data_IF_324597914538
#
_entry.id   IF_324597914538
#
_cell.length_a   1.000
_cell.length_b   1.000
_cell.length_c   1.000
_cell.angle_alpha   90.00
_cell.angle_beta   90.00
_cell.angle_gamma   90.00
#
_symmetry.space_group_name_H-M   'P 1'
#
loop_
_entity.id
_entity.type
_entity.pdbx_description
1 polymer ?
#
# COMPACT_ATOMS: atom_id res chain seq x y z
N UNK A 1 19.26 14.00 10.88
CA UNK A 1 19.18 12.56 10.51
C UNK A 1 17.42 12.53 10.67
N UNK A 2 16.98 13.67 11.59
CA UNK A 2 15.20 13.39 11.39
C UNK A 2 15.11 13.88 10.15
N UNK A 3 14.91 14.61 9.36
CA UNK A 3 15.13 14.99 7.86
C UNK A 3 15.27 13.96 6.88
N UNK A 4 16.55 12.82 7.51
CA UNK A 4 17.02 11.74 6.28
C UNK A 4 15.34 10.24 6.60
N UNK A 5 15.72 10.70 8.19
CA UNK A 5 14.40 9.40 8.13
C UNK A 5 12.75 10.01 8.25
N UNK A 6 12.40 11.40 8.21
CA UNK A 6 11.52 11.87 7.55
C UNK A 6 11.03 11.54 6.01
N UNK A 7 12.22 11.81 5.27
CA UNK A 7 12.38 11.72 3.97
C UNK A 7 12.13 10.20 3.01
N UNK A 8 13.39 9.18 4.13
CA UNK A 8 13.30 8.10 3.92
C UNK A 8 11.59 7.22 4.15
N UNK A 9 11.11 7.61 5.25
CA UNK A 9 9.96 7.30 5.61
C UNK A 9 8.81 7.49 4.52
N UNK A 10 9.20 8.32 3.56
CA UNK A 10 7.96 8.87 2.10
C UNK A 10 8.04 7.80 1.70
N UNK A 11 9.73 7.29 0.99
CA UNK A 11 10.18 7.00 -0.15
C UNK A 11 9.96 5.06 0.08
N UNK A 12 10.28 5.17 1.67
CA UNK A 12 9.76 3.88 2.21
C UNK A 12 7.96 3.68 1.48
N UNK A 13 7.14 4.14 2.28
CA UNK A 13 6.33 3.72 1.42
C UNK A 13 5.55 3.95 0.30
N UNK A 14 6.28 4.72 -0.80
CA UNK A 14 6.03 5.14 -1.99
C UNK A 14 6.84 3.90 -2.81
N UNK A 15 7.75 3.13 -2.30
CA UNK A 15 8.06 1.71 -2.87
C UNK A 15 7.18 0.64 -2.48
N UNK A 16 6.89 0.34 -1.19
CA UNK A 16 5.96 -0.32 -1.08
C UNK A 16 4.67 -0.23 -1.63
N UNK A 17 4.04 0.47 -2.19
CA UNK A 17 2.95 1.04 -2.62
C UNK A 17 3.55 0.29 -3.84
N UNK A 18 4.31 0.68 -5.02
CA UNK A 18 4.95 -0.06 -6.59
C UNK A 18 4.84 -1.37 -6.40
N UNK A 19 5.39 -1.56 -5.49
CA UNK A 19 5.42 -3.52 -4.98
C UNK A 19 4.30 -3.80 -4.93
N UNK A 20 3.31 -3.66 -3.95
CA UNK A 20 2.60 -4.01 -3.04
C UNK A 20 1.57 -4.25 -4.95
N UNK A 21 1.46 -3.10 -5.83
CA UNK A 21 0.61 -2.83 -6.92
C UNK A 21 1.50 -4.20 -7.97
N UNK A 22 2.41 -4.28 -8.11
CA UNK A 22 2.95 -5.23 -9.11
C UNK A 22 3.01 -6.05 -8.71
N UNK A 23 2.93 -7.31 -7.65
CA UNK A 23 2.89 -8.51 -7.00
C UNK A 23 1.13 -8.52 -7.11
N UNK A 24 0.33 -7.70 -6.69
CA UNK A 24 -1.23 -7.75 -7.20
C UNK A 24 -1.82 -7.74 -8.63
N UNK A 25 -0.98 -6.68 -9.43
CA UNK A 25 -1.41 -7.39 -10.69
C UNK A 25 -0.93 -8.36 -11.44
N UNK A 26 0.66 -8.72 -10.98
CA UNK A 26 0.84 -10.35 -11.58
C UNK A 26 0.44 -11.33 -10.95
N UNK A 27 -0.21 -11.28 -9.81
CA UNK A 27 -1.70 -12.06 -8.89
C UNK A 27 -2.43 -12.42 -10.32
N UNK A 28 -3.41 -11.35 -10.66
CA UNK A 28 -4.70 -11.38 -11.18
C UNK A 28 -4.25 -11.79 -12.67
N UNK A 29 -3.15 -11.76 -13.20
CA UNK A 29 -2.24 -11.93 -14.52
C UNK A 29 -2.43 -13.57 -14.89
N UNK A 30 -1.62 -14.04 -13.48
CA UNK A 30 -1.45 -15.99 -13.70
C UNK A 30 -3.10 -16.17 -13.18
N UNK A 31 -3.85 -16.03 -12.60
CA UNK A 31 -4.83 -16.27 -12.30
C UNK A 31 -5.98 -16.57 -13.32
N UNK A 32 -6.21 -17.82 -13.53
CA UNK A 32 -7.05 -18.37 -14.37
C UNK A 32 -8.13 -17.80 -15.10
N UNK A 33 -8.89 -16.97 -13.43
CA UNK A 33 -9.89 -16.59 -13.61
C UNK A 33 -9.92 -15.14 -13.67
N UNK A 34 -9.12 -14.31 -13.11
CA UNK A 34 -9.01 -12.63 -13.27
C UNK A 34 -8.02 -12.30 -14.16
N UNK A 35 -7.54 -13.24 -14.25
CA UNK A 35 -5.82 -13.03 -15.95
C UNK A 35 -7.06 -11.51 -16.80
N UNK A 36 -8.27 -11.47 -17.37
CA UNK A 36 -8.93 -10.14 -18.15
C UNK A 36 -9.02 -9.64 -17.46
N UNK A 37 -8.98 -9.27 -15.76
CA UNK A 37 -9.25 -8.34 -15.28
C UNK A 37 -7.73 -7.35 -14.92
N UNK A 38 -6.94 -7.99 -14.82
CA UNK A 38 -5.13 -7.41 -14.39
C UNK A 38 -5.03 -6.19 -15.28
N UNK A 39 -4.99 -5.43 -16.25
CA UNK A 39 -5.36 -4.45 -17.26
C UNK A 39 -6.16 -3.54 -16.35
N UNK A 40 -7.43 -3.72 -15.43
CA UNK A 40 -8.52 -3.30 -14.91
C UNK A 40 -8.08 -2.71 -13.45
N UNK A 41 -6.49 -3.37 -13.05
CA UNK A 41 -6.23 -3.05 -11.72
C UNK A 41 -5.76 -1.52 -11.54
N UNK A 42 -5.01 -1.32 -12.52
CA UNK A 42 -4.61 0.36 -11.98
C UNK A 42 -6.18 1.51 -12.58
N UNK A 43 -6.66 1.17 -13.67
CA UNK A 43 -8.10 1.91 -13.13
C UNK A 43 -8.89 2.15 -12.45
N UNK A 44 -8.72 0.68 -11.88
CA UNK A 44 -9.73 0.65 -10.46
C UNK A 44 -9.37 0.72 -9.47
N UNK A 45 -8.94 1.04 -9.38
CA UNK A 45 -7.97 1.95 -7.45
C UNK A 45 -7.35 2.93 -7.55
N UNK A 46 -7.49 3.59 -9.38
CA UNK A 46 -8.02 4.84 -9.29
C UNK A 46 -8.83 5.44 -9.36
N UNK A 47 -10.13 5.07 -9.80
CA UNK A 47 -11.35 5.13 -9.56
C UNK A 47 -11.81 5.11 -7.66
N UNK A 48 -11.29 3.96 -7.43
CA UNK A 48 -11.48 4.32 -5.95
C UNK A 48 -10.82 4.88 -4.96
N UNK A 49 -9.86 5.25 -4.77
CA UNK A 49 -8.70 6.50 -4.22
C UNK A 49 -8.80 7.57 -4.53
N UNK A 50 -8.48 7.79 -6.05
CA UNK A 50 -8.68 9.54 -6.59
C UNK A 50 -9.85 10.11 -6.66
N UNK A 51 -10.74 8.88 -7.37
CA UNK A 51 -12.32 9.53 -7.58
C UNK A 51 -13.55 9.33 -6.65
N UNK A 52 -13.02 8.52 -5.48
CA UNK A 52 -13.82 8.13 -4.19
C UNK A 52 -15.23 7.08 -5.01
N UNK A 53 -14.83 6.46 -6.34
CA UNK A 53 -16.07 5.29 -6.53
C UNK A 53 -16.16 4.42 -5.70
N UNK A 54 -17.42 3.75 -5.41
CA UNK A 54 -18.11 3.26 -4.89
C UNK A 54 -17.59 1.73 -6.05
N UNK A 55 -17.48 0.74 -5.32
CA UNK A 55 -17.06 -0.50 -5.89
C UNK A 55 -18.27 -1.48 -6.76
N UNK A 56 -19.46 -0.64 -6.42
CA UNK A 56 -20.43 -0.61 -7.06
C UNK A 56 -20.39 0.23 -9.17
N UNK A 57 -19.61 1.40 -9.02
CA UNK A 57 -19.44 1.97 -9.76
C UNK A 57 -18.44 1.74 -10.63
N UNK A 58 -17.67 1.05 -9.97
CA UNK A 58 -16.08 0.44 -10.71
C UNK A 58 -16.53 -0.87 -11.34
N UNK A 59 -17.54 -1.36 -10.97
CA UNK A 59 -17.67 -2.53 -11.84
C UNK A 59 -18.86 -2.27 -12.78
N UNK A 60 -19.53 -0.94 -13.05
CA UNK A 60 -19.95 -0.84 -14.29
C UNK A 60 -19.24 -0.39 -15.12
N UNK A 61 -17.80 0.62 -14.47
CA UNK A 61 -17.00 1.61 -15.62
C UNK A 61 -15.85 0.40 -16.25
N UNK A 62 -15.82 -0.74 -15.50
CA UNK A 62 -14.99 -1.26 -15.62
C UNK A 62 -15.35 -2.70 -16.50
N UNK A 63 -16.76 -2.72 -16.68
CA UNK A 63 -17.43 -3.92 -17.57
C UNK A 63 -17.65 -5.19 -16.47
N UNK A 64 -17.12 -5.12 -15.40
CA UNK A 64 -17.54 -6.25 -14.28
C UNK A 64 -18.92 -6.81 -14.28
N UNK A 65 -19.21 -7.72 -13.95
CA UNK A 65 -20.53 -8.33 -13.56
C UNK A 65 -21.36 -7.97 -12.58
N UNK A 66 -20.43 -7.55 -11.24
CA UNK A 66 -20.95 -7.15 -9.93
C UNK A 66 -19.63 -6.60 -9.24
N UNK A 67 -20.55 -5.78 -8.40
CA UNK A 67 -19.57 -5.59 -7.13
C UNK A 67 -18.62 -6.18 -6.41
N UNK A 68 -19.53 -6.99 -6.04
CA UNK A 68 -18.51 -8.58 -5.67
C UNK A 68 -17.31 -8.88 -6.90
N UNK A 69 -17.07 -8.99 -7.99
CA UNK A 69 -16.31 -8.84 -8.94
C UNK A 69 -15.21 -7.97 -8.61
N UNK A 70 -15.87 -6.76 -9.02
CA UNK A 70 -14.95 -5.70 -8.57
C UNK A 70 -14.07 -5.83 -7.69
N UNK A 71 -14.73 -6.23 -6.10
CA UNK A 71 -13.79 -6.75 -4.80
C UNK A 71 -12.66 -7.21 -5.04
N UNK A 72 -13.42 -8.52 -5.43
CA UNK A 72 -12.22 -9.57 -5.66
C UNK A 72 -10.97 -9.13 -6.44
N UNK A 73 -11.24 -8.47 -7.70
CA UNK A 73 -9.86 -8.01 -8.32
C UNK A 73 -9.55 -6.96 -7.77
N UNK A 74 -9.67 -6.07 -7.05
CA UNK A 74 -9.04 -4.68 -6.68
C UNK A 74 -8.77 -5.22 -4.85
N UNK A 75 -9.53 -5.77 -4.37
CA UNK A 75 -9.57 -6.19 -2.79
C UNK A 75 -8.70 -5.29 -2.07
N UNK A 76 -9.21 -3.84 -2.16
CA UNK A 76 -8.27 -3.03 -1.45
C UNK A 76 -7.87 -3.54 -0.19
N UNK A 77 -8.48 -4.24 0.95
CA UNK A 77 -7.72 -4.17 1.85
C UNK A 77 -6.57 -5.25 2.15
N UNK A 78 -6.60 -6.24 1.38
CA UNK A 78 -5.61 -6.92 0.97
C UNK A 78 -4.31 -6.34 0.31
N UNK A 79 -4.28 -5.08 -0.22
CA UNK A 79 -3.45 -4.34 -1.22
C UNK A 79 -3.22 -3.51 0.45
N UNK A 80 -3.87 -2.94 0.46
CA UNK A 80 -3.69 -2.24 2.30
C UNK A 80 -2.45 -2.71 3.14
N UNK A 81 -2.97 -4.08 3.18
CA UNK A 81 -2.57 -5.32 4.31
C UNK A 81 -1.07 -5.30 4.02
N UNK A 82 -0.94 -5.88 2.71
CA UNK A 82 0.24 -5.96 2.08
C UNK A 82 1.56 -4.73 1.95
N UNK A 83 1.08 -3.14 1.70
CA UNK A 83 1.58 -2.21 1.66
C UNK A 83 1.99 -1.67 2.70
N UNK A 84 1.28 -1.82 3.95
CA UNK A 84 1.94 -1.94 5.25
C UNK A 84 2.97 -2.84 6.24
N UNK A 85 2.89 -4.52 5.53
CA UNK A 85 4.24 -5.28 5.74
C UNK A 85 4.93 -4.65 4.99
N UNK A 86 5.06 -4.85 3.29
CA UNK A 86 6.12 -3.83 2.98
C UNK A 86 6.90 -2.75 3.58
N UNK A 87 5.99 -1.87 4.13
CA UNK A 87 6.27 -0.36 4.65
C UNK A 87 7.43 -1.09 5.71
N UNK A 88 7.18 -1.53 6.51
CA UNK A 88 7.29 -2.20 8.20
C UNK A 88 9.11 -2.77 7.61
N UNK A 89 8.63 -3.73 6.76
CA UNK A 89 9.85 -4.17 5.95
C UNK A 89 11.04 -3.67 5.34
N UNK A 90 10.64 -2.62 4.82
CA UNK A 90 11.49 -1.91 4.13
C UNK A 90 12.25 -0.59 5.17
N UNK A 91 11.48 -0.17 6.06
CA UNK A 91 11.86 0.33 7.04
C UNK A 91 12.37 -0.26 7.66
N UNK A 92 12.47 -1.33 8.19
CA UNK A 92 13.48 -1.66 8.89
C UNK A 92 14.71 -2.09 8.00
N UNK A 93 14.68 -2.51 7.45
CA UNK A 93 15.78 -2.42 6.19
C UNK A 93 16.57 -0.95 6.00
N UNK A 94 15.62 0.42 5.79
CA UNK A 94 16.89 1.15 6.00
C UNK A 94 17.26 1.57 7.24
N UNK A 95 15.98 1.21 8.18
CA UNK A 95 17.13 1.62 9.51
C UNK A 95 18.36 1.10 9.71
N UNK A 96 18.10 -0.69 9.93
CA UNK A 96 19.38 -1.52 9.78
C UNK A 96 20.61 -0.85 9.08
N UNK A 97 20.88 -0.46 7.86
CA UNK A 97 21.63 -0.24 6.54
C UNK A 97 22.14 1.06 7.68
N UNK A 98 21.20 2.16 7.79
CA UNK A 98 21.95 3.19 8.23
C UNK A 98 22.52 3.06 9.59
N UNK A 99 21.71 1.96 10.09
CA UNK A 99 22.69 1.75 11.61
C UNK A 99 23.70 0.45 11.62
N UNK A 100 24.30 0.38 11.03
CA UNK A 100 25.26 -0.39 10.58
C UNK A 100 26.92 -0.28 11.45
N UNK A 101 26.38 1.43 11.10
CA UNK A 101 27.20 2.42 12.38
C UNK A 101 26.68 2.73 13.90
N UNK A 102 25.79 2.33 14.23
CA UNK A 102 24.79 2.26 15.75
C UNK A 102 24.87 0.91 16.46
N UNK A 103 25.56 0.71 16.90
CA UNK A 103 26.26 -0.65 18.31
C UNK A 103 24.99 -1.04 18.50
N UNK A 104 24.23 -1.86 17.31
CA UNK A 104 23.20 -2.63 17.81
C UNK A 104 24.16 -4.36 18.60
N UNK A 105 25.24 -4.45 18.04
CA UNK A 105 26.29 -5.15 18.46
C UNK A 105 26.40 -5.76 20.31
N UNK A 106 26.29 -4.81 21.10
CA UNK A 106 26.19 -5.06 22.50
C UNK A 106 24.49 -5.29 23.43
N UNK A 107 23.60 -4.89 22.44
CA UNK A 107 22.44 -5.38 22.75
C UNK A 107 21.17 -6.24 22.45
N UNK A 108 21.88 -6.81 21.14
CA UNK A 108 21.23 -7.55 20.50
C UNK A 108 21.17 -9.24 20.59
N UNK A 109 21.29 -9.35 21.62
CA UNK A 109 21.68 -10.92 22.28
C UNK A 109 20.16 -10.98 22.69
N UNK A 110 19.36 -10.31 23.04
CA UNK A 110 17.73 -10.86 23.39
C UNK A 110 16.97 -10.40 22.14
N UNK A 111 16.31 -11.55 21.71
CA UNK A 111 14.94 -11.68 20.87
C UNK A 111 13.83 -10.84 20.95
N UNK A 112 13.84 -10.59 22.71
CA UNK A 112 12.75 -9.94 23.28
C UNK A 112 12.98 -8.39 22.83
N UNK A 113 14.27 -8.17 22.70
CA UNK A 113 14.81 -6.48 21.79
C UNK A 113 14.36 -6.57 20.59
N UNK A 114 14.68 -7.61 20.00
CA UNK A 114 14.64 -7.12 18.25
C UNK A 114 12.57 -7.16 18.12
N UNK A 115 12.06 -8.02 19.50
CA UNK A 115 10.75 -8.35 18.88
C UNK A 115 10.11 -6.93 19.56
N UNK A 116 10.23 -6.38 20.77
CA UNK A 116 9.81 -5.11 21.15
C UNK A 116 10.12 -4.25 20.08
N UNK A 117 11.33 -3.92 19.20
CA UNK A 117 11.47 -2.85 18.43
C UNK A 117 10.80 -2.87 17.00
N UNK A 118 10.10 -4.30 16.54
CA UNK A 118 9.62 -4.75 15.41
C UNK A 118 8.08 -3.96 15.58
N UNK A 119 7.46 -3.80 16.72
CA UNK A 119 6.16 -3.86 17.73
C UNK A 119 6.23 -2.62 17.26
N UNK A 120 7.26 -1.59 18.07
CA UNK A 120 7.28 0.11 18.11
C UNK A 120 7.42 0.18 16.55
N UNK A 121 7.91 -0.14 15.69
CA UNK A 121 8.02 0.61 14.73
C UNK A 121 7.06 0.24 13.79
N UNK A 122 6.42 -0.69 14.24
CA UNK A 122 5.16 -1.45 13.37
C UNK A 122 4.01 -0.40 14.00
N UNK A 123 3.77 0.21 14.91
CA UNK A 123 2.76 1.26 15.46
C UNK A 123 3.14 2.03 15.42
N UNK A 124 4.59 2.74 15.74
CA UNK A 124 4.47 4.29 14.90
C UNK A 124 4.25 4.24 13.33
N UNK A 125 4.74 3.39 12.57
CA UNK A 125 3.81 3.34 11.53
C UNK A 125 2.56 3.49 10.60
N UNK A 126 1.72 2.61 11.46
CA UNK A 126 0.14 2.08 11.82
C UNK A 126 -0.26 3.73 12.10
N UNK A 127 0.69 4.77 12.92
CA UNK A 127 -0.28 5.70 13.26
C UNK A 127 0.57 7.03 11.85
N UNK A 128 1.59 6.77 11.27
CA UNK A 128 1.62 7.58 10.60
C UNK A 128 1.09 7.62 9.03
N UNK A 129 0.38 5.74 8.69
CA UNK A 129 0.06 6.27 7.59
C UNK A 129 -0.92 5.00 7.49
N UNK A 130 -1.61 4.47 8.48
CA UNK A 130 -2.62 3.25 8.10
C UNK A 130 -3.77 3.68 8.78
N UNK A 131 -3.74 3.90 10.02
CA UNK A 131 -5.06 3.73 11.04
C UNK A 131 -5.70 4.61 9.99
N UNK A 132 -6.07 5.84 9.68
CA UNK A 132 -6.47 6.94 8.52
C UNK A 132 -7.48 5.30 7.37
N UNK A 133 -6.25 5.19 6.65
CA UNK A 133 -6.51 4.45 5.59
C UNK A 133 -7.62 3.12 5.89
N UNK A 134 -7.13 2.83 7.08
CA UNK A 134 -7.99 1.71 7.31
C UNK A 134 -9.37 2.14 7.84
N UNK A 135 -9.73 2.84 8.75
CA UNK A 135 -10.96 4.14 8.57
C UNK A 135 -11.80 4.24 7.13
N UNK A 136 -11.00 4.88 6.86
CA UNK A 136 -11.08 5.03 5.15
C UNK A 136 -12.05 3.96 4.30
N UNK A 137 -11.13 2.85 4.38
CA UNK A 137 -11.71 0.98 3.92
C UNK A 137 -12.82 0.71 4.20
N UNK A 138 -12.93 1.21 5.70
CA UNK A 138 -14.61 0.31 6.51
C UNK A 138 -15.71 1.84 6.28
N UNK A 139 -15.89 2.61 6.06
CA UNK A 139 -16.73 3.31 6.02
C UNK A 139 -17.13 3.46 4.19
N UNK A 140 -18.41 3.32 4.33
CA UNK A 140 -19.73 2.74 3.47
C UNK A 140 -20.15 3.77 2.52
N UNK A 141 -20.24 5.10 3.20
CA UNK A 141 -21.06 6.33 3.08
C UNK A 141 -19.88 7.03 2.54
N UNK A 142 -19.89 8.26 1.77
CA UNK A 142 -19.27 9.89 1.63
C UNK A 142 -17.49 9.32 2.11
N UNK A 143 -16.76 8.11 1.50
CA UNK A 143 -15.46 7.96 1.60
C UNK A 143 -14.69 9.28 0.59
N UNK A 144 -14.23 10.00 2.03
CA UNK A 144 -13.18 10.90 1.38
C UNK A 144 -11.60 9.97 1.62
N UNK A 145 -10.87 9.72 0.27
CA UNK A 145 -9.77 9.07 0.33
C UNK A 145 -8.72 9.97 0.19
N UNK A 146 -8.25 10.52 1.96
CA UNK A 146 -7.66 11.66 2.37
C UNK A 146 -6.37 11.30 3.16
N UNK A 147 -6.16 9.88 3.58
CA UNK A 147 -5.20 9.39 3.99
C UNK A 147 -3.73 10.02 3.06
N UNK A 148 -2.66 9.35 4.15
CA UNK A 148 -1.21 9.61 3.89
C UNK A 148 -1.21 8.80 2.64
N UNK A 149 -1.19 7.54 3.09
CA UNK A 149 -1.54 6.67 2.24
C UNK A 149 -2.41 6.28 0.51
N UNK A 150 -3.35 6.73 1.17
CA UNK A 150 -4.35 7.30 -0.12
C UNK A 150 -3.69 8.82 -1.31
N UNK A 151 -3.05 9.45 -0.54
CA UNK A 151 -2.66 10.62 -1.30
C UNK A 151 -1.22 9.55 -2.55
N UNK A 152 -0.18 9.17 -1.46
CA UNK A 152 0.73 8.88 -2.05
C UNK A 152 0.17 7.68 -3.34
N UNK A 153 -0.92 7.00 -3.07
CA UNK A 153 -1.13 5.85 -3.96
C UNK A 153 -1.72 6.22 -4.85
N UNK A 154 -2.49 8.06 -4.92
CA UNK A 154 -2.97 8.30 -6.00
C UNK A 154 -2.27 9.41 -6.71
N UNK A 155 -1.14 9.48 -6.27
CA UNK A 155 -0.40 9.76 -6.97
C UNK A 155 0.97 8.58 -7.83
N UNK A 156 1.08 7.81 -7.46
CA UNK A 156 1.81 6.55 -8.08
C UNK A 156 0.94 6.32 -9.15
N UNK A 157 -0.57 5.99 -9.45
CA UNK A 157 -1.50 5.65 -10.36
C UNK A 157 -1.15 6.88 -11.19
N UNK A 158 -1.13 7.94 -11.24
CA UNK A 158 -1.27 8.99 -12.07
C UNK A 158 -0.30 9.16 -12.54
N UNK A 159 0.88 8.82 -11.99
CA UNK A 159 2.14 9.15 -12.95
C UNK A 159 2.09 7.56 -13.90
N UNK A 160 1.79 6.38 -13.37
CA UNK A 160 1.20 5.48 -14.57
C UNK A 160 0.30 5.13 -15.70
N UNK A 161 -0.13 6.47 -15.05
CA UNK A 161 -1.45 7.13 -16.15
C UNK A 161 -1.08 6.96 -17.68
N UNK A 162 0.78 7.32 -17.52
CA UNK A 162 1.11 8.33 -18.72
C UNK A 162 1.53 7.28 -19.43
N UNK A 163 2.02 6.11 -19.22
CA UNK A 163 2.49 5.02 -20.13
C UNK A 163 1.59 4.11 -20.54
N UNK A 164 0.65 4.30 -20.29
CA UNK A 164 -0.58 3.21 -21.33
C UNK A 164 -1.13 3.67 -22.47
N UNK A 165 -0.74 4.86 -22.28
CA UNK A 165 -1.87 5.72 -23.90
C UNK A 165 -0.23 5.93 -25.18
N UNK A 166 0.75 5.40 -24.75
CA UNK A 166 1.66 5.03 -26.21
C UNK A 166 2.15 3.92 -26.36
#
# INVERSE_FOLDING_TARGET
MQDFLEQGLIEVLDHAIAQALAEHIASKEQSRRYACFASKVIPGFRFLYCEGKSLKEIATLLNMTNHSQASRVLAPGKLLNRVQYLTVENFFQLISTTTKGLALEKNATKLDYLSNLMQEVDAFLNTQFFQEAVAELSTSKTRSMTSLYAQRLCRYLDEHKEKTNE
#
